data_IF_957498111058
#
_entry.id   IF_957498111058
#
_cell.length_a   1.000
_cell.length_b   1.000
_cell.length_c   1.000
_cell.angle_alpha   90.00
_cell.angle_beta   90.00
_cell.angle_gamma   90.00
#
_symmetry.space_group_name_H-M   'P 1'
#
loop_
_entity.id
_entity.type
_entity.pdbx_description
1 polymer ?
#
# COMPACT_ATOMS: atom_id res chain seq x y z
N UNK A 1 -9.66 -2.96 -7.65
CA UNK A 1 -10.42 -1.81 -5.92
C UNK A 1 -11.33 -2.78 -6.16
N UNK A 2 -12.30 -2.99 -6.66
CA UNK A 2 -13.87 -3.85 -6.50
C UNK A 2 -14.82 -2.90 -6.94
N UNK A 3 -14.17 -1.50 -7.63
CA UNK A 3 -15.46 -0.24 -7.97
C UNK A 3 -15.74 -0.88 -10.00
N UNK A 4 -17.15 -1.70 -9.87
CA UNK A 4 -17.62 -2.17 -11.26
C UNK A 4 -18.61 -0.78 -11.74
N UNK A 5 -19.03 0.36 -11.29
CA UNK A 5 -20.12 0.75 -11.62
C UNK A 5 -19.17 2.55 -12.28
N UNK A 6 -19.49 2.41 -13.94
CA UNK A 6 -18.84 3.79 -14.04
C UNK A 6 -20.20 4.54 -14.64
N UNK A 7 -20.52 5.55 -14.54
CA UNK A 7 -21.29 6.82 -14.89
C UNK A 7 -20.60 7.98 -15.61
N UNK A 8 -20.84 8.02 -16.83
CA UNK A 8 -20.10 8.79 -18.17
C UNK A 8 -21.53 9.70 -18.29
N UNK A 9 -21.30 11.62 -18.05
CA UNK A 9 -21.89 12.60 -18.15
C UNK A 9 -21.28 13.11 -19.56
N UNK A 10 -22.38 13.43 -20.95
CA UNK A 10 -22.09 13.96 -21.60
C UNK A 10 -20.28 13.62 -22.27
N UNK A 11 -20.11 12.58 -22.53
CA UNK A 11 -18.45 12.58 -22.91
C UNK A 11 -18.16 12.67 -23.65
N UNK A 12 -17.43 13.79 -24.58
CA UNK A 12 -16.95 14.14 -25.62
C UNK A 12 -16.92 13.72 -26.56
N UNK A 13 -16.21 13.07 -26.53
CA UNK A 13 -15.91 11.84 -27.66
C UNK A 13 -16.94 10.50 -28.36
N UNK A 14 -17.95 10.70 -27.45
CA UNK A 14 -18.72 9.30 -27.48
C UNK A 14 -18.61 8.50 -27.01
N UNK A 15 -19.59 7.70 -26.51
CA UNK A 15 -19.42 6.07 -25.83
C UNK A 15 -20.30 4.77 -26.83
N UNK A 16 -19.76 4.15 -27.25
CA UNK A 16 -18.73 3.57 -27.01
C UNK A 16 -17.35 3.94 -27.52
N UNK A 17 -16.26 4.11 -26.82
CA UNK A 17 -15.09 4.75 -27.35
C UNK A 17 -14.09 3.69 -27.32
N UNK A 18 -13.52 3.52 -29.03
CA UNK A 18 -12.79 2.23 -29.50
C UNK A 18 -11.37 2.48 -28.68
N UNK A 19 -10.87 3.90 -28.54
CA UNK A 19 -9.56 4.03 -27.45
C UNK A 19 -9.70 3.82 -25.67
N UNK A 20 -11.37 3.74 -25.41
CA UNK A 20 -10.76 3.16 -24.08
C UNK A 20 -10.87 1.63 -23.43
N UNK A 21 -10.63 0.86 -24.45
CA UNK A 21 -10.65 -1.19 -24.52
C UNK A 21 -8.74 -0.86 -23.61
N UNK A 22 -8.08 -0.38 -24.75
CA UNK A 22 -6.79 -0.56 -24.73
C UNK A 22 -5.79 0.10 -23.66
N UNK A 23 -6.39 0.74 -23.04
CA UNK A 23 -6.10 1.57 -21.87
C UNK A 23 -6.90 1.00 -20.50
N UNK A 24 -7.78 0.02 -20.53
CA UNK A 24 -8.76 -0.97 -19.63
C UNK A 24 -7.79 -1.55 -18.75
N UNK A 25 -6.91 -2.30 -19.12
CA UNK A 25 -5.67 -2.89 -18.58
C UNK A 25 -6.49 -4.28 -18.22
N UNK A 26 -7.43 -4.68 -18.89
CA UNK A 26 -8.48 -5.67 -18.51
C UNK A 26 -9.76 -5.67 -17.68
N UNK A 27 -10.00 -4.77 -17.56
CA UNK A 27 -11.12 -4.26 -16.84
C UNK A 27 -12.13 -3.78 -17.78
N UNK A 28 -12.26 -4.44 -19.24
CA UNK A 28 -13.32 -4.45 -19.94
C UNK A 28 -14.66 -4.64 -19.59
N UNK A 29 -15.02 -5.54 -18.63
CA UNK A 29 -16.41 -5.83 -18.08
C UNK A 29 -16.78 -4.12 -17.47
N UNK A 30 -16.15 -3.07 -16.59
CA UNK A 30 -16.38 -1.83 -16.17
C UNK A 30 -16.67 -1.30 -17.29
N UNK A 31 -16.34 -0.99 -18.72
CA UNK A 31 -16.19 -0.49 -20.00
C UNK A 31 -17.71 -0.98 -20.33
N UNK A 32 -17.93 -2.02 -20.49
CA UNK A 32 -19.18 -3.02 -21.30
C UNK A 32 -20.44 -2.02 -20.21
N UNK A 33 -20.03 -2.29 -19.43
CA UNK A 33 -21.51 -2.20 -17.74
C UNK A 33 -21.54 -0.33 -17.49
N UNK A 34 -20.94 0.36 -18.63
CA UNK A 34 -20.46 1.90 -18.26
C UNK A 34 -21.97 2.57 -18.76
N UNK A 35 -22.50 3.44 -17.93
CA UNK A 35 -23.58 3.98 -18.35
C UNK A 35 -23.70 5.36 -18.46
N UNK A 36 -24.42 5.57 -19.85
CA UNK A 36 -23.88 7.34 -20.39
C UNK A 36 -25.02 8.26 -20.03
N UNK A 37 -25.12 9.58 -19.39
CA UNK A 37 -26.02 10.15 -18.94
C UNK A 37 -25.85 11.41 -20.02
N UNK A 38 -27.20 11.73 -20.07
CA UNK A 38 -26.51 13.67 -20.61
C UNK A 38 -26.98 14.95 -19.85
N UNK A 39 -27.08 14.54 -18.32
CA UNK A 39 -26.65 15.53 -17.66
C UNK A 39 -26.33 14.61 -16.25
N UNK A 40 -25.34 15.74 -15.34
CA UNK A 40 -24.42 15.37 -13.72
C UNK A 40 -26.26 15.14 -13.19
N UNK A 41 -27.36 15.68 -13.49
CA UNK A 41 -28.83 15.75 -12.28
C UNK A 41 -29.08 14.02 -12.49
N UNK A 42 -29.30 13.71 -14.10
CA UNK A 42 -30.07 12.60 -14.28
C UNK A 42 -28.92 11.52 -13.87
N UNK A 43 -27.34 11.00 -14.28
CA UNK A 43 -26.26 10.48 -13.41
C UNK A 43 -26.58 10.03 -11.86
N UNK A 44 -27.11 11.46 -11.22
CA UNK A 44 -26.73 11.34 -9.72
C UNK A 44 -28.44 11.13 -8.94
N UNK A 45 -29.63 11.08 -10.18
CA UNK A 45 -30.61 11.17 -9.38
C UNK A 45 -30.95 9.53 -8.50
N UNK A 46 -30.25 8.85 -8.08
CA UNK A 46 -30.74 7.85 -7.56
C UNK A 46 -29.27 7.83 -6.07
N UNK A 47 -28.53 8.81 -6.53
CA UNK A 47 -27.11 8.84 -5.19
C UNK A 47 -27.88 9.32 -4.04
N UNK A 48 -27.46 9.20 -3.13
CA UNK A 48 -27.35 9.55 -1.82
C UNK A 48 -26.58 10.28 -1.27
N UNK A 49 -25.23 10.47 -1.40
CA UNK A 49 -24.16 10.43 -1.48
C UNK A 49 -23.12 11.58 -2.47
N UNK A 50 -22.77 12.36 -2.88
CA UNK A 50 -22.24 13.05 -4.25
C UNK A 50 -20.83 13.84 -3.46
N UNK A 51 -19.78 13.17 -3.83
CA UNK A 51 -18.43 13.86 -3.14
C UNK A 51 -18.02 14.41 -4.76
N UNK A 52 -16.92 15.41 -4.77
CA UNK A 52 -16.39 15.86 -5.68
C UNK A 52 -14.88 16.20 -5.43
N UNK A 53 -14.34 15.99 -6.64
CA UNK A 53 -12.87 15.68 -6.72
C UNK A 53 -12.09 17.09 -7.04
N UNK A 54 -11.60 17.91 -6.65
CA UNK A 54 -11.15 19.42 -6.53
C UNK A 54 -9.96 19.53 -5.95
N UNK A 55 -9.25 20.59 -6.56
CA UNK A 55 -8.23 20.93 -5.52
C UNK A 55 -8.85 22.64 -5.39
N UNK A 56 -9.48 23.19 -6.47
CA UNK A 56 -9.84 24.64 -6.69
C UNK A 56 -11.06 24.82 -5.53
N UNK A 57 -10.38 25.98 -4.55
CA UNK A 57 -11.12 26.67 -3.94
C UNK A 57 -12.24 27.74 -5.05
N UNK A 58 -13.34 27.25 -5.46
CA UNK A 58 -14.52 27.78 -6.33
C UNK A 58 -15.34 28.79 -5.31
N UNK A 59 -14.83 28.92 -3.95
CA UNK A 59 -16.02 30.22 -3.17
C UNK A 59 -16.76 29.01 -2.23
N UNK A 60 -16.39 27.87 -2.43
CA UNK A 60 -17.65 26.87 -1.88
C UNK A 60 -16.94 26.21 -0.39
N UNK A 61 -18.42 27.04 0.16
CA UNK A 61 -18.05 26.12 1.75
C UNK A 61 -18.89 24.90 1.70
N UNK A 62 -18.08 23.94 1.87
CA UNK A 62 -18.12 22.97 2.07
C UNK A 62 -17.07 22.26 2.88
N UNK A 63 -16.95 21.38 3.44
CA UNK A 63 -16.48 19.83 4.12
C UNK A 63 -14.87 19.98 3.03
N UNK A 64 -14.22 19.84 3.29
CA UNK A 64 -12.75 18.90 2.62
C UNK A 64 -12.48 18.01 3.07
N UNK A 65 -12.29 16.89 2.54
CA UNK A 65 -11.80 15.69 3.08
C UNK A 65 -10.74 15.08 2.27
N UNK A 66 -9.76 13.96 2.89
CA UNK A 66 -9.25 13.43 1.80
C UNK A 66 -9.55 12.27 1.28
N UNK A 67 -8.91 11.35 0.28
CA UNK A 67 -9.47 10.15 -0.30
C UNK A 67 -9.81 9.33 0.88
N UNK A 68 -8.75 9.04 2.08
CA UNK A 68 -9.42 8.51 3.18
C UNK A 68 -10.35 8.34 3.59
N UNK A 69 -10.80 9.26 4.56
CA UNK A 69 -11.90 9.78 5.23
C UNK A 69 -13.03 10.10 4.54
N UNK A 70 -12.83 10.34 2.59
CA UNK A 70 -14.13 9.62 1.66
C UNK A 70 -14.44 8.19 1.78
N UNK A 71 -13.61 7.59 1.72
CA UNK A 71 -13.65 5.92 2.19
C UNK A 71 -14.43 5.13 3.46
N UNK A 72 -13.89 6.13 3.71
CA UNK A 72 -14.68 5.86 5.99
C UNK A 72 -15.82 6.25 5.91
N UNK A 73 -16.08 7.43 5.13
CA UNK A 73 -17.77 8.03 5.42
C UNK A 73 -18.53 7.59 4.11
N UNK A 74 -18.10 7.01 3.08
CA UNK A 74 -19.14 6.04 1.94
C UNK A 74 -18.73 4.54 2.62
N UNK A 75 -18.46 4.14 3.41
CA UNK A 75 -19.08 2.76 3.73
C UNK A 75 -19.19 2.62 5.25
N UNK A 76 -19.45 3.59 5.88
CA UNK A 76 -20.37 4.09 7.05
C UNK A 76 -21.98 4.52 6.52
N UNK A 77 -21.64 5.38 5.20
CA UNK A 77 -23.35 5.59 4.93
C UNK A 77 -24.32 4.60 4.25
N UNK A 78 -25.64 5.39 4.93
CA UNK A 78 -26.84 4.34 4.15
C UNK A 78 -27.27 5.09 3.01
N UNK A 79 -27.11 4.18 2.09
CA UNK A 79 -27.77 4.31 0.22
C UNK A 79 -26.42 4.46 -0.19
N UNK A 80 -26.91 4.77 -1.49
CA UNK A 80 -25.73 4.86 -2.71
C UNK A 80 -24.63 5.89 -2.66
N UNK A 81 -23.20 5.89 -2.74
CA UNK A 81 -22.83 6.74 -3.04
C UNK A 81 -21.74 6.89 -4.59
N UNK A 82 -21.16 8.12 -4.71
CA UNK A 82 -20.91 8.58 -5.87
C UNK A 82 -19.58 9.60 -5.64
N UNK A 83 -18.70 9.46 -6.43
CA UNK A 83 -17.47 10.35 -6.52
C UNK A 83 -17.29 10.72 -7.80
N UNK A 84 -17.80 12.28 -7.90
CA UNK A 84 -17.03 12.99 -9.60
C UNK A 84 -15.88 12.89 -9.67
N UNK A 85 -15.25 13.07 -10.79
CA UNK A 85 -14.52 13.61 -11.32
C UNK A 85 -14.85 14.14 -12.53
N UNK A 86 -13.32 15.22 -12.57
CA UNK A 86 -14.34 16.32 -13.57
C UNK A 86 -13.27 15.80 -14.96
N UNK A 87 -13.48 16.95 -15.79
CA UNK A 87 -12.71 16.47 -17.61
C UNK A 87 -11.14 16.91 -17.12
N UNK A 88 -10.29 16.15 -17.74
CA UNK A 88 -8.91 16.36 -17.74
C UNK A 88 -8.31 18.08 -17.65
N UNK A 89 -8.84 18.87 -18.19
CA UNK A 89 -8.69 20.11 -18.83
C UNK A 89 -9.37 21.01 -17.70
N UNK A 90 -10.20 20.53 -17.76
CA UNK A 90 -10.75 21.92 -16.89
C UNK A 90 -11.85 21.91 -15.39
N UNK A 91 -11.19 20.18 -15.27
CA UNK A 91 -11.90 20.21 -13.73
C UNK A 91 -13.13 19.74 -13.66
N UNK A 92 -13.93 19.70 -12.30
CA UNK A 92 -15.59 19.79 -12.28
C UNK A 92 -15.53 21.33 -12.37
N UNK A 93 -16.70 21.95 -12.84
CA UNK A 93 -17.21 23.14 -12.62
C UNK A 93 -17.84 23.75 -11.00
N UNK A 94 -18.18 24.89 -11.29
CA UNK A 94 -18.69 25.06 -9.61
C UNK A 94 -20.07 24.65 -9.50
N UNK A 95 -20.96 24.13 -10.58
CA UNK A 95 -22.60 24.04 -10.33
C UNK A 95 -22.25 22.76 -10.05
N UNK A 96 -21.50 21.72 -10.73
CA UNK A 96 -21.21 20.09 -10.74
C UNK A 96 -20.62 19.86 -9.25
N UNK A 97 -19.40 20.91 -8.74
CA UNK A 97 -19.18 20.92 -7.22
C UNK A 97 -20.56 21.30 -6.35
N UNK A 98 -20.97 22.13 -6.39
CA UNK A 98 -22.76 22.05 -6.17
C UNK A 98 -23.75 21.11 -5.58
N UNK A 99 -23.23 19.64 -6.28
CA UNK A 99 -24.11 19.00 -5.82
C UNK A 99 -23.54 17.96 -4.91
N UNK A 100 -22.47 18.26 -4.82
CA UNK A 100 -21.63 17.09 -3.72
C UNK A 100 -21.93 17.83 -2.44
N UNK A 101 -21.96 17.10 -1.14
CA UNK A 101 -22.12 17.05 0.19
C UNK A 101 -20.31 17.41 0.47
N UNK A 102 -19.38 17.23 -0.01
CA UNK A 102 -17.75 17.25 0.35
C UNK A 102 -16.96 17.25 -0.69
N UNK A 103 -16.08 17.86 -0.64
CA UNK A 103 -14.74 18.05 -1.48
C UNK A 103 -13.40 16.95 -1.47
N UNK A 104 -13.45 16.06 -1.89
CA UNK A 104 -12.53 15.46 -2.04
C UNK A 104 -10.98 15.78 -2.67
N UNK A 105 -10.16 16.01 -2.12
CA UNK A 105 -8.92 16.66 -2.41
C UNK A 105 -7.49 15.13 -1.56
N UNK A 106 -6.72 15.55 -2.35
CA UNK A 106 -5.47 14.87 -1.98
C UNK A 106 -4.56 15.50 -1.76
N UNK A 107 -3.58 15.18 -0.39
CA UNK A 107 -2.92 15.92 -0.22
C UNK A 107 -1.53 16.31 -1.30
N UNK A 108 -1.48 17.39 -1.68
CA UNK A 108 0.21 17.28 -2.95
C UNK A 108 0.91 18.37 -2.16
N UNK A 109 1.79 18.70 -3.17
CA UNK A 109 2.94 19.42 -2.95
C UNK A 109 2.10 20.71 -3.53
N UNK A 110 1.61 21.65 -2.75
CA UNK A 110 0.87 23.32 -3.51
C UNK A 110 1.67 23.61 -4.63
N UNK A 111 2.77 23.40 -5.08
CA UNK A 111 3.51 24.43 -5.98
C UNK A 111 3.05 23.48 -6.96
N UNK A 112 2.94 21.80 -7.25
CA UNK A 112 2.26 21.18 -8.41
C UNK A 112 1.09 20.89 -8.27
N UNK A 113 -0.15 21.97 -7.80
CA UNK A 113 -1.16 21.84 -7.44
C UNK A 113 -2.10 21.02 -8.61
N UNK A 114 -2.41 20.14 -9.28
CA UNK A 114 -3.10 19.37 -9.88
C UNK A 114 -2.18 17.83 -10.15
N UNK A 115 -3.24 17.10 -10.26
CA UNK A 115 -2.93 15.74 -10.57
C UNK A 115 -3.77 15.05 -11.70
N UNK A 116 -2.99 14.83 -12.55
CA UNK A 116 -3.65 13.50 -14.00
C UNK A 116 -5.39 13.17 -13.42
N UNK A 117 -6.28 12.72 -13.93
CA UNK A 117 -7.16 12.62 -13.74
C UNK A 117 -7.09 11.13 -12.92
N UNK A 118 -6.63 10.28 -14.24
CA UNK A 118 -6.62 9.25 -13.73
C UNK A 118 -5.37 8.87 -12.63
N UNK A 119 -4.90 9.47 -12.25
CA UNK A 119 -4.10 9.50 -10.33
C UNK A 119 -4.71 9.81 -9.93
N UNK A 120 -6.00 10.83 -9.71
CA UNK A 120 -7.05 11.14 -9.12
C UNK A 120 -7.86 10.18 -8.88
N UNK A 121 -8.34 9.40 -9.81
CA UNK A 121 -9.16 8.38 -9.60
C UNK A 121 -8.19 6.78 -9.07
N UNK A 122 -7.24 6.73 -9.31
CA UNK A 122 -6.22 5.51 -8.67
C UNK A 122 -6.80 5.87 -6.63
N UNK A 123 -6.02 6.65 -6.71
CA UNK A 123 -5.60 7.46 -5.18
C UNK A 123 -7.36 7.52 -4.44
N UNK A 124 -8.26 7.68 -5.13
CA UNK A 124 -9.48 7.42 -4.35
C UNK A 124 -10.10 6.08 -4.11
N UNK A 125 -9.85 5.25 -5.55
CA UNK A 125 -9.96 3.80 -5.49
C UNK A 125 -9.03 2.97 -4.42
N UNK A 126 -7.75 3.05 -4.51
CA UNK A 126 -7.28 2.88 -3.63
C UNK A 126 -7.67 2.79 -1.92
N UNK A 127 -7.41 3.93 -1.43
CA UNK A 127 -8.15 4.20 -0.48
C UNK A 127 -9.74 3.19 -0.38
N UNK A 128 -10.41 3.19 -0.77
CA UNK A 128 -11.52 2.73 -1.17
C UNK A 128 -11.24 1.04 -0.93
N UNK A 129 -10.51 0.89 -1.73
CA UNK A 129 -10.14 -0.98 -1.66
C UNK A 129 -9.37 -1.53 -0.18
N UNK A 130 -8.82 -0.39 0.31
CA UNK A 130 -8.79 -0.70 1.89
C UNK A 130 -9.64 -1.09 2.45
N UNK A 131 -10.81 -0.24 2.13
CA UNK A 131 -11.99 -1.21 3.20
C UNK A 131 -12.44 -1.65 2.89
N UNK A 132 -12.37 -3.20 2.04
CA UNK A 132 -12.68 -4.12 1.20
C UNK A 132 -12.01 -5.16 1.29
N UNK A 133 -12.79 -6.30 1.79
CA UNK A 133 -12.12 -7.90 1.93
C UNK A 133 -11.45 -7.95 0.27
N UNK A 134 -10.77 -7.36 -0.38
CA UNK A 134 -10.15 -8.09 -1.91
C UNK A 134 -9.44 -8.87 -1.77
N UNK A 135 -9.39 -9.90 -2.84
CA UNK A 135 -8.29 -10.85 -2.55
C UNK A 135 -6.55 -10.32 -2.53
N UNK A 136 -5.77 -10.22 -1.35
CA UNK A 136 -4.76 -10.47 -1.06
C UNK A 136 -3.37 -10.84 -1.83
N UNK A 137 -2.47 -10.47 -2.28
CA UNK A 137 -1.65 -11.57 -2.47
C UNK A 137 -1.42 -12.79 -1.71
N UNK A 138 -0.94 -13.95 -2.30
CA UNK A 138 -0.81 -15.14 -1.48
C UNK A 138 0.32 -14.54 -0.22
N UNK A 139 0.02 -15.05 1.07
CA UNK A 139 1.19 -15.01 2.13
C UNK A 139 2.06 -15.90 1.99
N UNK A 140 3.16 -15.57 1.87
CA UNK A 140 4.46 -16.66 1.90
C UNK A 140 4.44 -17.04 2.93
N UNK A 141 4.41 -18.55 3.06
CA UNK A 141 4.50 -19.50 4.53
C UNK A 141 5.93 -19.08 4.61
N UNK A 142 6.63 -18.17 5.52
CA UNK A 142 7.52 -18.24 5.99
C UNK A 142 7.40 -19.14 7.20
N UNK A 143 9.10 -19.83 7.54
CA UNK A 143 8.74 -20.86 8.49
C UNK A 143 9.09 -19.66 9.63
N UNK A 144 8.43 -20.01 10.75
CA UNK A 144 8.22 -19.42 12.09
C UNK A 144 9.53 -18.76 13.07
N UNK A 145 9.52 -17.62 13.51
CA UNK A 145 11.05 -17.05 14.04
C UNK A 145 11.56 -18.68 14.68
N UNK A 146 12.59 -18.56 14.96
CA UNK A 146 13.86 -19.37 15.68
C UNK A 146 13.69 -19.12 17.20
N UNK A 147 13.31 -20.18 17.79
CA UNK A 147 13.72 -20.07 19.17
C UNK A 147 14.30 -19.74 20.08
N UNK A 148 14.41 -18.60 21.50
CA UNK A 148 15.35 -18.27 21.60
C UNK A 148 16.30 -19.37 22.10
N UNK A 149 16.27 -20.62 22.45
CA UNK A 149 17.22 -21.83 22.52
C UNK A 149 17.96 -21.83 21.60
N UNK A 150 17.19 -21.84 20.42
CA UNK A 150 17.97 -22.02 18.96
C UNK A 150 18.97 -21.05 18.47
N UNK A 151 18.73 -19.94 19.04
CA UNK A 151 19.90 -18.23 18.77
C UNK A 151 20.86 -18.97 19.79
N UNK A 152 20.01 -18.93 21.05
CA UNK A 152 21.42 -19.28 22.27
C UNK A 152 21.98 -20.47 21.69
N UNK A 153 22.04 -21.54 21.09
CA UNK A 153 22.80 -22.49 20.08
C UNK A 153 23.70 -22.04 19.53
N UNK A 154 22.77 -21.05 18.61
CA UNK A 154 24.04 -20.64 17.23
C UNK A 154 25.37 -19.83 18.00
N UNK A 155 24.87 -18.94 19.25
CA UNK A 155 25.54 -18.12 19.81
C UNK A 155 26.84 -19.00 20.79
N UNK A 156 26.20 -19.83 21.14
CA UNK A 156 27.06 -20.20 22.30
C UNK A 156 28.10 -21.30 21.22
N UNK A 157 27.78 -22.09 19.90
CA UNK A 157 28.95 -22.63 19.08
C UNK A 157 29.41 -21.51 18.73
N UNK A 158 29.12 -20.35 18.06
CA UNK A 158 30.16 -19.21 18.07
C UNK A 158 31.12 -18.99 18.66
N UNK A 159 30.93 -18.56 19.89
CA UNK A 159 31.61 -18.09 21.08
C UNK A 159 32.86 -19.37 21.56
N UNK A 160 32.68 -21.08 21.68
CA UNK A 160 33.39 -21.43 21.79
C UNK A 160 34.58 -21.78 20.35
N UNK A 161 33.96 -21.54 19.03
CA UNK A 161 34.98 -21.39 18.13
C UNK A 161 35.81 -20.20 17.93
N UNK A 162 35.57 -18.96 18.69
CA UNK A 162 36.02 -17.72 18.31
C UNK A 162 37.51 -17.84 19.76
N UNK A 163 36.86 -18.47 21.04
CA UNK A 163 37.69 -18.30 22.32
C UNK A 163 39.40 -18.79 22.14
N UNK A 164 39.26 -20.00 21.67
CA UNK A 164 40.66 -20.41 20.93
C UNK A 164 41.49 -19.62 19.87
N UNK A 165 40.90 -18.79 19.40
CA UNK A 165 41.26 -17.63 18.24
C UNK A 165 41.77 -16.23 18.60
N UNK A 166 41.79 -16.56 20.36
CA UNK A 166 41.59 -14.86 20.71
C UNK A 166 40.87 -14.06 20.49
N UNK A 167 39.63 -14.53 19.64
CA UNK A 167 38.41 -13.03 19.24
C UNK A 167 38.72 -12.07 20.37
N UNK A 168 38.19 -12.82 21.40
CA UNK A 168 37.83 -11.94 22.57
C UNK A 168 39.00 -11.40 22.97
N UNK A 169 40.09 -10.37 22.89
CA UNK A 169 41.18 -10.25 23.00
C UNK A 169 40.83 -8.38 23.33
N UNK A 170 41.19 -7.58 24.05
CA UNK A 170 42.17 -7.69 25.39
C UNK A 170 40.70 -8.59 26.43
N UNK A 171 41.44 -9.50 27.36
CA UNK A 171 40.12 -10.22 28.13
C UNK A 171 39.71 -9.14 29.17
N UNK A 172 39.48 -8.11 29.53
CA UNK A 172 38.80 -6.81 30.15
C UNK A 172 37.78 -6.48 29.23
N UNK A 173 37.77 -6.38 27.85
CA UNK A 173 36.90 -6.17 26.54
C UNK A 173 35.77 -7.36 26.34
N UNK A 174 36.74 -8.67 26.73
CA UNK A 174 35.61 -9.61 26.54
C UNK A 174 34.19 -10.09 26.71
N UNK A 175 33.46 -9.37 27.54
CA UNK A 175 32.32 -9.50 28.33
C UNK A 175 31.11 -7.89 27.25
N UNK A 176 31.97 -7.28 26.59
CA UNK A 176 30.94 -6.64 25.88
C UNK A 176 31.56 -6.82 24.15
N UNK A 177 32.57 -7.32 23.96
CA UNK A 177 32.56 -8.30 22.61
C UNK A 177 31.23 -8.98 22.27
N UNK A 178 31.28 -9.92 23.23
CA UNK A 178 30.34 -11.07 23.23
C UNK A 178 29.36 -10.39 23.55
N UNK A 179 28.19 -9.65 24.35
CA UNK A 179 26.87 -8.46 24.14
C UNK A 179 26.92 -8.21 22.64
N UNK A 180 28.19 -7.67 22.05
CA UNK A 180 27.72 -7.45 20.98
C UNK A 180 27.51 -8.07 19.76
N UNK A 181 28.47 -9.17 19.72
CA UNK A 181 28.06 -10.62 18.80
C UNK A 181 26.47 -10.82 19.69
N UNK A 182 25.96 -11.53 20.41
CA UNK A 182 24.84 -11.43 20.79
C UNK A 182 24.13 -10.76 20.05
N UNK A 183 24.21 -9.41 20.25
CA UNK A 183 22.97 -8.52 19.84
C UNK A 183 22.98 -8.26 18.22
N UNK A 184 24.30 -8.68 17.67
CA UNK A 184 24.42 -8.86 16.20
C UNK A 184 23.81 -10.02 15.84
N UNK A 185 23.31 -11.39 15.99
CA UNK A 185 22.85 -12.22 15.56
C UNK A 185 21.23 -12.34 16.35
N UNK A 186 20.97 -11.85 17.36
CA UNK A 186 19.87 -11.64 17.94
C UNK A 186 18.72 -10.35 17.26
N UNK A 187 19.74 -9.38 16.62
CA UNK A 187 18.77 -8.53 15.76
C UNK A 187 17.69 -8.64 14.47
N UNK A 188 18.38 -9.85 13.57
CA UNK A 188 17.55 -10.51 12.94
C UNK A 188 16.51 -11.19 13.05
N UNK A 189 15.44 -11.03 12.12
CA UNK A 189 14.22 -12.12 12.88
C UNK A 189 14.56 -13.73 12.32
N UNK A 190 15.36 -14.42 12.39
CA UNK A 190 15.98 -15.32 11.72
C UNK A 190 14.78 -16.58 12.21
N UNK A 191 14.38 -17.47 11.04
CA UNK A 191 13.50 -18.62 11.29
C UNK A 191 14.39 -19.72 11.66
N UNK A 192 14.19 -20.65 12.03
CA UNK A 192 14.64 -22.36 12.60
C UNK A 192 15.63 -23.08 11.31
N UNK A 193 15.02 -22.62 9.98
CA UNK A 193 15.87 -23.04 9.21
C UNK A 193 17.50 -22.50 9.03
N UNK A 194 17.47 -20.92 8.88
CA UNK A 194 18.17 -19.87 8.93
C UNK A 194 19.06 -20.60 9.86
N UNK A 195 19.05 -20.39 11.45
CA UNK A 195 19.55 -20.65 12.18
C UNK A 195 20.78 -22.36 12.15
N UNK A 196 19.86 -23.27 12.08
CA UNK A 196 20.42 -24.63 11.47
C UNK A 196 21.17 -24.50 10.11
N UNK A 197 21.38 -23.62 9.37
CA UNK A 197 22.04 -23.74 8.37
C UNK A 197 23.22 -22.91 8.46
N UNK A 198 23.21 -21.94 9.71
CA UNK A 198 24.80 -21.33 9.86
C UNK A 198 25.37 -21.87 10.69
N UNK A 199 24.39 -22.92 11.69
CA UNK A 199 24.82 -23.87 12.95
C UNK A 199 26.03 -24.79 11.94
N UNK A 200 25.34 -25.58 10.82
CA UNK A 200 25.96 -26.22 9.81
C UNK A 200 27.13 -25.85 9.04
N UNK A 201 27.19 -24.65 8.49
CA UNK A 201 28.22 -23.55 7.78
C UNK A 201 29.60 -23.69 9.12
N UNK A 202 29.03 -23.12 10.38
CA UNK A 202 30.37 -22.89 11.51
C UNK A 202 30.69 -24.64 11.34
N UNK A 203 29.94 -25.19 11.65
CA UNK A 203 30.07 -26.93 12.02
C UNK A 203 31.48 -27.38 10.79
N UNK A 204 30.78 -26.95 9.44
CA UNK A 204 32.03 -27.50 8.21
C UNK A 204 33.49 -26.59 8.16
N UNK A 205 33.41 -25.58 8.68
CA UNK A 205 34.64 -24.60 8.87
C UNK A 205 35.12 -24.78 10.16
N UNK A 206 34.72 -25.46 11.34
CA UNK A 206 35.60 -25.96 12.19
C UNK A 206 36.20 -27.25 11.77
N UNK A 207 35.67 -28.03 11.34
CA UNK A 207 36.36 -29.34 10.68
C UNK A 207 37.37 -29.18 9.70
N UNK A 208 37.52 -28.03 9.21
CA UNK A 208 38.34 -27.77 7.81
C UNK A 208 39.60 -27.14 8.68
N UNK A 209 39.79 -26.92 10.21
CA UNK A 209 41.24 -26.61 10.78
C UNK A 209 42.42 -27.91 10.78
N UNK A 210 43.18 -27.85 10.26
CA UNK A 210 44.55 -28.61 10.55
C UNK A 210 44.71 -28.59 12.15
N UNK A 211 44.86 -29.94 12.93
CA UNK A 211 45.42 -29.63 14.27
C UNK A 211 46.67 -28.95 13.71
N UNK A 212 47.02 -28.14 14.64
CA UNK A 212 48.28 -27.23 14.67
C UNK A 212 49.67 -28.47 15.30
N UNK A 213 50.15 -28.87 14.68
CA UNK A 213 51.22 -29.70 15.39
C UNK A 213 52.43 -28.98 15.95
#
# INVERSE_FOLDING_TARGET
>A
FGLTEMRLVAPRDGWPNPNAGPAASGADIVLANAHVFSTLADATADIAHVYATTVRKRGVTKPVITPEAAAKEVVGNIGRSAILFGAERSGLESDEVNVARAIITVPINPEFGSLNLAQAVILCAYEWSKTQSLASPPKTDLEPPASQFELDGLIAQLDAMLEPLNYFTPIDRAPVTRRTLRNLLTKPAWNAYEVRTLRGVLTTLNRRRPAEE
#
